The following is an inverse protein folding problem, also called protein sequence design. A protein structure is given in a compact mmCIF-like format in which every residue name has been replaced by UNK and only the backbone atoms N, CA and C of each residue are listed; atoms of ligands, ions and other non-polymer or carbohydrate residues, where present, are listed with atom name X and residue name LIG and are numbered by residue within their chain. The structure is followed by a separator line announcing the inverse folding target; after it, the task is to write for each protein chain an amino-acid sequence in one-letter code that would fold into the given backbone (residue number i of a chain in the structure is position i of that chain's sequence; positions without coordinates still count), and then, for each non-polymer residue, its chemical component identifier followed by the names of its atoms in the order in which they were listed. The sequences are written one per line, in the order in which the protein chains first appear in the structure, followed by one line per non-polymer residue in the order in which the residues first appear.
data_IF_449643604560
#
_entry.id   IF_449643604560
#
_cell.length_a   1.000
_cell.length_b   1.000
_cell.length_c   1.000
_cell.angle_alpha   90.00
_cell.angle_beta   90.00
_cell.angle_gamma   90.00
#
_symmetry.space_group_name_H-M   'P 1'
#
loop_
_entity.id
_entity.type
_entity.pdbx_description
1 polymer ?
#
# COMPACT_ATOMS: atom_id res chain seq x y z
N UNK A 1 -13.01 -3.41 3.15
CA UNK A 1 -13.00 -2.16 3.53
C UNK A 1 -12.23 -1.02 4.43
N UNK A 2 -11.45 -0.36 4.00
CA UNK A 2 -10.78 0.11 4.72
C UNK A 2 -10.75 0.14 5.82
N UNK A 3 -11.77 0.62 6.64
CA UNK A 3 -12.04 0.69 8.25
C UNK A 3 -11.81 -0.27 8.72
N UNK A 4 -11.83 -1.85 8.10
CA UNK A 4 -11.81 -2.82 8.91
C UNK A 4 -10.81 -3.32 8.75
N UNK A 5 -9.82 -3.02 7.87
CA UNK A 5 -8.47 -3.07 7.63
C UNK A 5 -7.77 -2.26 8.72
N UNK A 6 -7.99 -1.36 8.78
CA UNK A 6 -7.26 -0.47 10.00
C UNK A 6 -7.56 -1.25 11.31
N UNK A 7 -8.71 -1.90 11.61
CA UNK A 7 -8.80 -2.47 13.12
C UNK A 7 -7.87 -3.86 13.42
N UNK A 8 -7.37 -4.43 12.28
CA UNK A 8 -6.58 -5.41 12.71
C UNK A 8 -5.49 -4.97 13.20
N UNK A 9 -4.64 -5.66 13.77
CA UNK A 9 -3.17 -5.34 14.39
C UNK A 9 -2.25 -4.78 13.01
N UNK A 10 -1.21 -4.03 13.31
CA UNK A 10 -0.13 -4.20 12.36
C UNK A 10 0.32 -5.26 11.78
N UNK A 11 0.37 -5.69 10.78
CA UNK A 11 1.13 -6.68 10.48
C UNK A 11 0.59 -7.56 9.21
N UNK A 12 0.86 -8.84 8.64
CA UNK A 12 0.50 -9.26 7.60
C UNK A 12 -0.80 -9.42 7.06
N UNK A 13 -1.97 -10.07 8.46
CA UNK A 13 -3.20 -9.72 7.76
C UNK A 13 -4.07 -8.43 7.45
N UNK A 14 -3.31 -7.29 7.87
CA UNK A 14 -3.40 -5.64 7.85
C UNK A 14 -3.11 -5.42 6.55
N UNK A 15 -1.95 -5.63 5.87
CA UNK A 15 -1.39 -5.68 5.20
C UNK A 15 -2.16 -6.25 3.34
N UNK A 16 -2.68 -7.39 4.14
CA UNK A 16 -3.51 -8.30 2.88
C UNK A 16 -4.42 -8.03 2.86
N UNK A 17 -5.03 -6.90 4.39
CA UNK A 17 -6.24 -6.48 4.12
C UNK A 17 -6.69 -5.02 3.24
N UNK A 18 -5.54 -4.17 3.45
CA UNK A 18 -4.94 -2.83 2.94
C UNK A 18 -4.73 -3.47 1.19
N UNK A 19 -4.20 -4.69 1.06
CA UNK A 19 -3.90 -4.97 -0.66
C UNK A 19 -5.13 -4.90 -1.08
N UNK A 20 -6.43 -5.74 -0.31
CA UNK A 20 -7.64 -5.75 -1.18
C UNK A 20 -8.69 -4.57 -1.15
N UNK A 21 -8.24 -3.63 0.20
CA UNK A 21 -8.99 -2.73 -0.35
C UNK A 21 -8.16 -1.78 -1.39
N UNK A 22 -7.02 -1.86 -1.95
CA UNK A 22 -6.49 -0.84 -2.88
C UNK A 22 -7.17 -1.36 -4.50
N UNK A 23 -7.10 -3.04 -4.60
CA UNK A 23 -7.74 -3.38 -5.62
C UNK A 23 -9.06 -3.29 -6.03
N UNK A 24 -9.67 -3.33 -4.95
CA UNK A 24 -11.40 -2.83 -4.22
C UNK A 24 -11.31 -0.99 -5.26
N UNK A 25 -10.94 -0.24 -4.76
CA UNK A 25 -10.55 1.59 -5.32
C UNK A 25 -10.16 1.23 -6.47
N UNK A 26 -8.98 0.51 -6.62
CA UNK A 26 -8.89 0.26 -8.35
C UNK A 26 -9.62 -0.10 -9.13
N UNK A 27 -10.94 -0.95 -8.79
CA UNK A 27 -12.27 -1.75 -9.53
C UNK A 27 -12.73 -0.31 -9.66
N UNK A 28 -13.49 0.49 -8.82
CA UNK A 28 -14.27 1.69 -8.22
C UNK A 28 -13.52 2.39 -9.22
N UNK A 29 -12.43 3.17 -8.90
CA UNK A 29 -12.19 4.15 -10.29
C UNK A 29 -11.99 3.80 -11.39
N UNK A 30 -12.30 3.03 -11.25
CA UNK A 30 -12.26 2.23 -13.84
C UNK A 30 -14.01 2.30 -13.78
N UNK A 31 -14.65 1.91 -12.67
CA UNK A 31 -16.03 2.05 -13.19
C UNK A 31 -16.42 3.32 -13.27
N UNK A 32 -16.00 4.42 -12.19
CA UNK A 32 -16.39 5.77 -11.92
C UNK A 32 -15.38 6.64 -13.67
N UNK A 33 -14.39 6.32 -14.20
CA UNK A 33 -13.75 6.72 -15.48
C UNK A 33 -14.56 6.22 -16.60
N UNK A 34 -15.02 4.87 -16.96
CA UNK A 34 -15.52 4.19 -17.35
C UNK A 34 -17.48 5.12 -17.53
N UNK A 35 -18.04 5.36 -16.46
CA UNK A 35 -19.09 6.00 -16.57
C UNK A 35 -18.73 7.38 -16.53
N UNK A 36 -18.18 8.06 -17.06
CA UNK A 36 -17.78 9.68 -17.23
C UNK A 36 -18.58 10.01 -18.56
N UNK A 37 -18.74 9.29 -19.52
CA UNK A 37 -19.89 9.49 -20.67
C UNK A 37 -21.06 10.17 -20.23
N UNK A 38 -22.08 9.13 -19.75
CA UNK A 38 -23.29 9.34 -19.01
C UNK A 38 -23.56 10.32 -17.81
N UNK A 39 -22.26 10.48 -16.88
CA UNK A 39 -22.76 10.76 -15.61
C UNK A 39 -21.91 11.95 -15.37
N UNK A 40 -21.00 12.31 -16.26
CA UNK A 40 -19.92 13.58 -16.41
C UNK A 40 -19.33 13.98 -15.07
N UNK A 41 -19.56 14.96 -14.08
CA UNK A 41 -18.70 15.98 -13.38
C UNK A 41 -19.00 15.19 -12.25
N UNK A 42 -19.98 14.31 -11.77
CA UNK A 42 -20.02 13.76 -10.75
C UNK A 42 -18.66 12.13 -10.57
N UNK A 43 -18.98 11.70 -11.83
CA UNK A 43 -18.28 10.58 -12.10
C UNK A 43 -16.60 11.30 -11.89
N UNK A 44 -16.66 12.06 -12.57
CA UNK A 44 -15.15 12.58 -12.52
C UNK A 44 -14.46 12.48 -11.09
N UNK A 45 -15.95 13.58 -10.09
CA UNK A 45 -15.11 13.66 -8.95
C UNK A 45 -14.70 12.64 -8.22
N UNK A 46 -15.59 11.44 -8.52
CA UNK A 46 -15.53 10.20 -7.78
C UNK A 46 -14.01 9.77 -7.88
N UNK A 47 -13.92 9.01 -9.24
CA UNK A 47 -12.63 9.33 -9.83
C UNK A 47 -11.37 9.87 -9.12
N UNK A 48 -11.65 10.48 -9.15
CA UNK A 48 -10.49 11.93 -8.64
C UNK A 48 -9.96 11.23 -7.07
N UNK A 49 -10.87 11.37 -6.08
CA UNK A 49 -11.49 10.79 -4.56
C UNK A 49 -10.68 9.34 -5.15
N UNK A 50 -11.01 8.37 -5.39
CA UNK A 50 -10.50 7.17 -5.40
C UNK A 50 -9.04 6.90 -5.81
N UNK A 51 -9.09 7.60 -7.30
CA UNK A 51 -7.25 7.88 -7.37
C UNK A 51 -6.47 8.01 -6.27
N UNK A 52 -7.10 9.58 -5.30
CA UNK A 52 -6.21 9.53 -4.20
C UNK A 52 -5.97 8.61 -3.25
N UNK A 53 -6.98 7.72 -2.99
CA UNK A 53 -7.01 6.85 -1.99
C UNK A 53 -6.21 5.35 -2.46
N UNK A 54 -6.29 5.14 -3.91
CA UNK A 54 -5.48 4.07 -4.12
C UNK A 54 -3.90 4.29 -4.17
N UNK A 55 -3.72 5.66 -4.61
CA UNK A 55 -2.39 6.32 -4.06
C UNK A 55 -1.75 6.03 -2.94
N UNK A 56 -2.15 6.50 -1.61
CA UNK A 56 -1.88 6.08 -0.46
C UNK A 56 -1.81 4.47 -0.14
N UNK A 57 -2.55 3.53 -0.42
CA UNK A 57 -2.87 2.29 -0.53
C UNK A 57 -1.34 1.70 -1.07
N UNK A 58 -1.07 2.75 -2.54
CA UNK A 58 -0.07 2.57 -3.47
C UNK A 58 0.92 2.23 -2.88
N UNK A 59 1.51 3.53 -2.16
CA UNK A 59 2.93 4.09 -1.15
C UNK A 59 3.07 2.85 -0.15
N UNK A 60 2.01 2.77 0.24
CA UNK A 60 2.26 1.76 2.10
C UNK A 60 2.07 -0.09 1.03
N UNK A 61 1.65 -0.60 0.00
CA UNK A 61 1.77 -1.58 -0.56
C UNK A 61 3.56 -1.74 -1.18
N UNK A 62 4.11 -0.78 -0.98
CA UNK A 62 5.40 -0.54 -2.40
C UNK A 62 6.57 -0.61 -1.39
N UNK A 63 6.16 -0.18 0.00
CA UNK A 63 6.94 -0.69 1.51
C UNK A 63 6.70 -1.84 1.88
N UNK A 64 5.78 -2.34 2.09
CA UNK A 64 5.18 -3.92 2.44
C UNK A 64 6.25 -4.81 0.95
N UNK A 65 5.84 -5.01 -0.07
CA UNK A 65 7.12 -5.64 -0.96
C UNK A 65 8.21 -5.39 -0.89
N UNK A 66 8.91 -3.77 -0.37
CA UNK A 66 10.42 -3.45 -0.14
C UNK A 66 10.57 -4.16 1.28
N UNK A 67 9.83 -4.54 2.15
CA UNK A 67 10.23 -5.06 2.81
C UNK A 67 10.78 -6.24 2.90
N UNK A 68 9.68 -7.13 2.58
CA UNK A 68 10.34 -8.57 1.72
C UNK A 68 11.53 -9.02 0.90
N UNK A 69 11.66 -7.90 0.16
CA UNK A 69 12.89 -8.00 -0.46
C UNK A 69 13.99 -7.81 0.21
N UNK A 70 13.72 -6.67 0.72
CA UNK A 70 15.39 -5.99 2.23
C UNK A 70 15.48 -7.37 2.98
N UNK A 71 14.93 -8.10 3.28
CA UNK A 71 14.85 -9.12 4.06
C UNK A 71 14.98 -10.42 3.44
N UNK A 72 15.08 -10.75 2.49
CA UNK A 72 15.47 -11.30 1.44
C UNK A 72 17.29 -11.09 0.83
N UNK A 73 17.41 -9.67 0.61
CA UNK A 73 19.10 -9.14 0.71
C UNK A 73 19.87 -9.55 1.70
N UNK A 74 18.93 -9.16 3.37
CA UNK A 74 19.52 -9.44 4.18
C UNK A 74 20.44 -10.71 4.29
N UNK A 75 19.29 -11.83 4.09
CA UNK A 75 20.21 -12.98 4.17
C UNK A 75 20.83 -13.73 3.33
N UNK A 76 20.79 -13.06 2.32
CA UNK A 76 21.68 -13.20 0.69
C UNK A 76 23.22 -12.73 1.31
N UNK A 77 23.45 -11.60 2.16
CA UNK A 77 24.79 -10.89 2.81
C UNK A 77 24.99 -11.71 3.51
N UNK A 78 24.30 -12.25 4.55
CA UNK A 78 24.49 -12.96 5.78
C UNK A 78 25.31 -14.29 4.96
N UNK A 79 24.68 -15.11 4.86
CA UNK A 79 24.92 -16.05 3.85
C UNK A 79 26.22 -15.80 2.79
N UNK A 80 26.66 -14.60 2.46
CA UNK A 80 28.18 -13.86 1.78
C UNK A 80 28.63 -13.96 2.54
N UNK A 81 28.92 -13.97 4.04
CA UNK A 81 29.53 -13.28 4.71
C UNK A 81 29.95 -11.76 4.90
N UNK A 82 29.27 -11.25 4.03
CA UNK A 82 28.72 -9.98 4.04
C UNK A 82 27.61 -9.09 4.86
N UNK A 83 28.39 -8.04 5.48
CA UNK A 83 27.69 -6.84 5.98
C UNK A 83 25.95 -7.10 5.76
N UNK A 84 25.11 -7.28 6.82
CA UNK A 84 23.52 -7.03 6.95
C UNK A 84 22.74 -6.27 7.14
N UNK A 85 23.67 -5.56 8.31
CA UNK A 85 23.08 -4.30 8.90
C UNK A 85 22.00 -3.17 8.11
N UNK A 86 22.47 -2.82 6.78
CA UNK A 86 22.46 -1.55 5.93
C UNK A 86 20.92 -1.75 5.80
N UNK A 87 20.65 -3.13 5.37
CA UNK A 87 19.39 -3.88 5.01
C UNK A 87 18.35 -4.25 5.81
N UNK A 88 18.54 -4.02 7.25
CA UNK A 88 17.23 -4.19 8.46
C UNK A 88 17.58 -2.63 8.81
N UNK A 89 18.39 -1.69 8.20
CA UNK A 89 18.22 -0.29 8.60
C UNK A 89 17.10 0.00 7.33
N UNK A 90 16.89 0.02 6.34
CA UNK A 90 16.52 -0.24 5.15
C UNK A 90 15.11 -0.84 5.60
N UNK A 91 14.72 -1.50 6.25
CA UNK A 91 13.62 -2.64 6.42
C UNK A 91 12.91 -1.47 7.04
N UNK A 92 13.25 -1.65 8.78
CA UNK A 92 12.48 -0.36 9.18
C UNK A 92 12.19 0.65 8.65
N UNK A 93 12.66 1.56 8.00
CA UNK A 93 12.32 2.64 7.34
C UNK A 93 11.57 2.55 6.50
N UNK A 94 11.10 1.39 6.00
CA UNK A 94 10.04 1.42 4.95
C UNK A 94 8.85 0.76 5.64
N UNK A 95 8.79 0.14 6.96
CA UNK A 95 8.39 0.39 8.05
C UNK A 95 7.20 1.60 8.59
N UNK A 96 8.22 2.11 8.91
CA UNK A 96 8.07 3.74 9.17
C UNK A 96 7.34 4.24 8.22
N UNK A 97 7.68 4.35 6.81
CA UNK A 97 6.51 4.83 5.56
C UNK A 97 5.29 4.16 5.07
N UNK A 98 4.98 3.04 5.55
CA UNK A 98 3.99 2.10 5.32
C UNK A 98 2.77 2.51 6.38
N UNK A 99 3.62 2.77 8.05
CA UNK A 99 2.67 3.50 8.85
C UNK A 99 2.73 4.94 8.99
N UNK A 100 3.03 5.23 8.11
CA UNK A 100 2.75 7.26 7.64
C UNK A 100 1.52 7.47 6.94
N UNK A 101 1.82 6.10 5.62
CA UNK A 101 0.85 6.06 4.81
C UNK A 101 -0.48 5.91 4.92
N UNK A 102 -0.64 4.76 6.40
CA UNK A 102 -1.96 4.35 6.68
C UNK A 102 -2.42 5.51 7.45
N UNK A 103 -1.87 6.47 7.91
CA UNK A 103 -2.58 7.73 8.51
C UNK A 103 -3.31 8.55 8.05
N UNK A 104 -2.46 8.28 6.48
CA UNK A 104 -3.58 9.48 5.22
C UNK A 104 -4.60 8.90 4.74
N UNK A 105 -5.19 7.47 5.07
CA UNK A 105 -6.44 7.24 5.01
C UNK A 105 -7.49 7.28 5.26
N UNK A 106 -8.20 7.78 4.48
CA UNK A 106 -9.47 8.20 4.76
C UNK A 106 -10.44 7.42 6.30
#
# INVERSE_FOLDING_TARGET
RIAHALELPPGPERDVALHEARKAAKRARYAAEAARPALGKPARKSAKRLKAVQGVLGDHQDSVVAREALRALAVQAQLSGEPSFTWGLLYGREERTAAARERELP
#
